data_IF_859115118541
#
_entry.id   IF_859115118541
#
_cell.length_a   1.000
_cell.length_b   1.000
_cell.length_c   1.000
_cell.angle_alpha   90.00
_cell.angle_beta   90.00
_cell.angle_gamma   90.00
#
_symmetry.space_group_name_H-M   'P 1'
#
loop_
_entity.id
_entity.type
_entity.pdbx_description
1 polymer ?
#
# COMPACT_ATOMS: atom_id res chain seq x y z
N UNK A 1 -46.26 8.68 -13.53
CA UNK A 1 -44.84 8.22 -14.08
C UNK A 1 -44.90 6.71 -14.77
N UNK A 2 -45.36 7.12 -15.79
CA UNK A 2 -45.73 5.63 -16.76
C UNK A 2 -44.13 4.88 -17.18
N UNK A 3 -44.04 3.53 -17.03
CA UNK A 3 -43.12 2.47 -17.63
C UNK A 3 -43.09 2.00 -18.28
N UNK A 4 -42.72 1.97 -19.17
CA UNK A 4 -42.98 1.36 -20.89
C UNK A 4 -42.68 -0.34 -20.39
N UNK A 5 -43.47 -1.39 -21.03
CA UNK A 5 -42.76 -2.69 -20.94
C UNK A 5 -43.10 -2.92 -22.50
N UNK A 6 -42.33 -4.00 -22.78
CA UNK A 6 -42.38 -4.91 -24.18
C UNK A 6 -43.48 -5.98 -24.78
N UNK A 7 -43.37 -6.18 -25.07
CA UNK A 7 -44.67 -7.32 -25.85
C UNK A 7 -44.48 -7.96 -25.46
N UNK A 8 -43.97 -8.86 -24.99
CA UNK A 8 -43.51 -9.82 -23.95
C UNK A 8 -43.85 -9.59 -22.35
N UNK A 9 -44.25 -8.84 -22.00
CA UNK A 9 -44.79 -8.19 -20.81
C UNK A 9 -43.07 -7.66 -19.80
N UNK A 10 -41.84 -8.16 -20.36
CA UNK A 10 -40.96 -7.76 -19.57
C UNK A 10 -40.79 -6.29 -19.09
N UNK A 11 -40.07 -5.40 -18.07
CA UNK A 11 -39.68 -4.67 -18.04
C UNK A 11 -38.26 -3.76 -18.27
N UNK A 12 -38.21 -3.05 -19.45
CA UNK A 12 -37.19 -2.27 -20.09
C UNK A 12 -36.87 -1.49 -18.72
N UNK A 13 -36.23 -1.88 -18.03
CA UNK A 13 -35.39 -0.10 -17.68
C UNK A 13 -34.35 0.52 -18.28
N UNK A 14 -34.34 1.43 -17.61
CA UNK A 14 -33.12 2.27 -18.90
C UNK A 14 -32.29 1.89 -19.30
N UNK A 15 -31.61 1.30 -20.20
CA UNK A 15 -30.19 0.90 -20.35
C UNK A 15 -29.25 1.22 -19.69
N UNK A 16 -28.76 1.25 -18.67
CA UNK A 16 -27.40 1.57 -18.20
C UNK A 16 -26.47 1.86 -18.94
N UNK A 17 -26.29 2.65 -19.82
CA UNK A 17 -25.14 3.26 -20.60
C UNK A 17 -23.85 3.14 -19.60
N UNK A 18 -22.96 1.77 -20.15
CA UNK A 18 -22.13 1.92 -19.32
C UNK A 18 -21.22 2.55 -20.07
N UNK A 19 -20.47 3.45 -19.20
CA UNK A 19 -19.43 4.49 -19.85
C UNK A 19 -18.38 3.74 -20.34
N UNK A 20 -17.63 3.85 -21.73
CA UNK A 20 -16.59 3.05 -22.07
C UNK A 20 -15.87 3.91 -21.49
N UNK A 21 -15.00 3.40 -20.29
CA UNK A 21 -13.88 3.76 -19.60
C UNK A 21 -12.77 3.95 -20.79
N UNK A 22 -12.16 5.16 -20.91
CA UNK A 22 -11.48 5.48 -21.60
C UNK A 22 -10.09 4.83 -22.50
N UNK A 23 -9.88 3.66 -23.33
CA UNK A 23 -8.78 2.38 -22.90
C UNK A 23 -7.54 3.37 -22.86
N UNK A 24 -6.95 4.55 -22.82
CA UNK A 24 -5.97 4.77 -22.14
C UNK A 24 -6.27 5.18 -21.12
N UNK A 25 -7.03 5.53 -20.44
CA UNK A 25 -6.97 6.04 -18.39
C UNK A 25 -6.90 4.56 -17.79
N UNK A 26 -7.88 3.29 -18.24
CA UNK A 26 -7.35 1.95 -17.69
C UNK A 26 -6.36 1.18 -18.01
N UNK A 27 -5.43 1.90 -19.52
CA UNK A 27 -4.33 1.05 -19.35
C UNK A 27 -3.38 1.87 -18.32
N UNK A 28 -3.17 3.30 -18.33
CA UNK A 28 -2.51 4.17 -17.39
C UNK A 28 -2.25 3.75 -15.97
N UNK A 29 -4.11 3.26 -15.42
CA UNK A 29 -4.49 2.93 -14.01
C UNK A 29 -3.43 1.32 -13.90
N UNK A 30 -3.26 0.60 -14.77
CA UNK A 30 -2.90 -0.73 -14.84
C UNK A 30 -1.16 -0.37 -14.66
N UNK A 31 -0.86 0.04 -15.54
CA UNK A 31 0.63 0.72 -15.65
C UNK A 31 1.00 1.09 -14.15
N UNK A 32 0.13 2.20 -13.59
CA UNK A 32 0.96 2.88 -12.55
C UNK A 32 0.60 1.60 -11.44
N UNK A 33 -0.45 0.88 -11.58
CA UNK A 33 -0.50 -0.10 -10.29
C UNK A 33 0.89 -1.10 -10.09
N UNK A 34 0.98 -1.28 -11.25
CA UNK A 34 2.15 -2.36 -11.28
C UNK A 34 3.59 -1.52 -11.27
N UNK A 35 3.83 -0.46 -11.50
CA UNK A 35 4.80 0.34 -10.99
C UNK A 35 4.76 0.64 -9.65
N UNK A 36 3.76 1.30 -8.64
CA UNK A 36 3.66 1.24 -7.05
C UNK A 36 4.13 -0.14 -7.02
N UNK A 37 3.62 -1.34 -7.43
CA UNK A 37 3.89 -2.48 -6.68
C UNK A 37 5.20 -2.78 -6.69
N UNK A 38 6.12 -2.53 -7.81
CA UNK A 38 7.45 -2.95 -7.93
C UNK A 38 8.22 -1.95 -7.35
N UNK A 39 8.02 -0.34 -6.87
CA UNK A 39 8.18 0.41 -5.75
C UNK A 39 8.06 0.00 -4.59
N UNK A 40 7.31 -0.54 -4.33
CA UNK A 40 7.13 -1.38 -2.81
C UNK A 40 7.72 -2.17 -2.82
N UNK A 41 7.91 -3.52 -3.69
CA UNK A 41 8.41 -4.69 -3.38
C UNK A 41 10.02 -4.15 -3.28
N UNK A 42 11.22 -3.17 -4.18
CA UNK A 42 12.00 -2.64 -4.37
C UNK A 42 12.53 -1.76 -2.68
N UNK A 43 11.57 -1.08 -2.27
CA UNK A 43 11.61 -0.67 -1.21
C UNK A 43 11.92 -1.73 0.20
N UNK A 44 10.98 -2.59 -0.10
CA UNK A 44 11.01 -4.09 1.14
C UNK A 44 12.13 -4.35 0.94
N UNK A 45 13.05 -4.89 -0.37
CA UNK A 45 14.36 -5.32 -0.19
C UNK A 45 15.74 -4.67 0.58
N UNK A 46 15.35 -3.29 0.33
CA UNK A 46 16.16 -2.52 0.99
C UNK A 46 16.32 -2.10 1.86
N UNK A 47 15.26 -2.59 2.96
CA UNK A 47 14.85 -2.09 4.20
C UNK A 47 13.74 -0.33 4.34
N UNK A 48 13.49 0.12 3.13
CA UNK A 48 12.55 0.92 3.37
C UNK A 48 11.32 0.85 3.81
N UNK A 49 11.20 -0.16 4.74
CA UNK A 49 10.01 -0.34 5.37
C UNK A 49 10.67 -0.75 6.85
N UNK A 50 11.63 -0.60 7.29
CA UNK A 50 12.14 -0.83 8.67
C UNK A 50 11.36 -0.41 9.81
N UNK A 51 11.54 0.99 9.17
CA UNK A 51 10.92 2.12 10.75
C UNK A 51 9.05 1.57 10.91
N UNK A 52 8.42 1.55 9.86
CA UNK A 52 7.30 0.65 9.72
C UNK A 52 6.82 -0.07 10.05
N UNK A 53 7.80 -1.53 10.05
CA UNK A 53 8.00 -2.67 10.55
C UNK A 53 8.35 -2.48 12.12
N UNK A 54 8.80 -1.96 12.75
CA UNK A 54 9.33 -1.68 14.08
C UNK A 54 8.65 -1.10 15.02
N UNK A 55 7.99 -0.02 14.09
CA UNK A 55 6.90 0.60 14.74
C UNK A 55 5.75 -0.35 15.07
N UNK A 56 5.12 -1.46 14.26
CA UNK A 56 4.42 -2.43 14.26
C UNK A 56 4.57 -3.20 15.33
N UNK A 57 5.78 -3.90 15.42
CA UNK A 57 6.16 -4.53 16.17
C UNK A 57 6.28 -4.13 17.67
N UNK A 58 6.64 -2.62 17.83
CA UNK A 58 6.76 -1.90 18.93
C UNK A 58 5.22 -2.17 19.61
N UNK A 59 3.87 -1.58 18.70
CA UNK A 59 2.46 -1.44 19.52
C UNK A 59 2.16 -3.00 19.30
N UNK A 60 2.63 -3.79 18.84
CA UNK A 60 1.98 -5.50 19.30
C UNK A 60 2.85 -5.94 20.23
N UNK A 61 3.81 -5.78 20.65
CA UNK A 61 4.77 -6.32 21.81
C UNK A 61 5.01 -5.27 23.24
N UNK A 62 4.76 -4.30 23.39
CA UNK A 62 5.11 -2.91 24.04
C UNK A 62 3.82 -2.13 23.94
N UNK A 63 2.55 -2.33 23.88
CA UNK A 63 1.85 -1.63 24.18
C UNK A 63 2.26 -0.25 25.47
N UNK A 64 2.18 0.69 24.88
CA UNK A 64 2.09 1.79 26.42
C UNK A 64 3.80 2.29 26.51
N UNK A 65 4.39 1.58 25.52
CA UNK A 65 5.57 2.20 24.54
C UNK A 65 5.94 3.81 24.15
N UNK A 66 6.49 4.78 24.30
CA UNK A 66 6.36 6.06 23.24
C UNK A 66 7.05 5.52 21.65
N UNK A 67 6.24 5.75 20.65
CA UNK A 67 6.83 5.71 19.08
C UNK A 67 8.03 6.21 19.30
N UNK A 68 9.17 6.27 18.77
CA UNK A 68 10.31 7.24 18.35
C UNK A 68 10.04 7.88 17.32
N UNK A 69 10.61 8.64 17.02
CA UNK A 69 10.60 9.38 15.93
C UNK A 69 11.68 8.92 14.61
N UNK A 70 10.89 8.93 13.48
CA UNK A 70 11.97 8.18 12.22
C UNK A 70 13.45 8.21 12.34
N UNK A 71 13.61 9.78 12.66
CA UNK A 71 14.97 10.21 12.83
C UNK A 71 15.61 9.17 14.14
N UNK A 72 15.13 9.14 15.03
CA UNK A 72 15.74 8.88 16.30
C UNK A 72 15.62 7.13 16.31
N UNK A 73 14.74 6.25 15.57
CA UNK A 73 15.05 5.19 15.75
C UNK A 73 16.30 5.00 14.68
N UNK A 74 16.71 5.20 13.34
CA UNK A 74 17.83 5.67 12.65
C UNK A 74 18.94 5.85 13.71
N UNK A 75 18.86 6.78 13.94
CA UNK A 75 20.55 7.25 15.37
C UNK A 75 20.65 6.62 15.87
N UNK A 76 19.63 5.75 16.95
CA UNK A 76 19.83 4.68 17.75
C UNK A 76 19.97 3.35 17.61
N UNK A 77 19.65 3.00 16.12
CA UNK A 77 20.25 1.77 15.48
C UNK A 77 21.54 1.94 14.82
N UNK A 78 21.82 2.67 14.53
CA UNK A 78 23.30 3.26 13.92
C UNK A 78 24.41 3.26 15.37
N UNK A 79 24.05 4.04 16.22
CA UNK A 79 24.64 3.88 17.76
C UNK A 79 24.68 2.51 18.21
N UNK A 80 23.75 2.02 18.43
CA UNK A 80 24.12 0.33 18.44
C UNK A 80 24.95 -0.52 17.39
N UNK A 81 24.60 -0.33 16.69
CA UNK A 81 26.31 -0.72 15.70
C UNK A 81 27.08 -0.84 15.95
N UNK A 82 27.46 0.58 16.16
CA UNK A 82 28.73 1.03 16.70
C UNK A 82 29.12 0.73 17.91
N UNK A 83 27.95 0.14 19.23
CA UNK A 83 28.61 -0.07 20.51
C UNK A 83 28.53 -1.40 20.55
N UNK A 84 27.86 -1.83 19.41
CA UNK A 84 27.77 -4.19 19.40
C UNK A 84 28.01 -4.07 18.14
N UNK A 85 29.07 -4.04 17.66
CA UNK A 85 29.99 -4.89 15.90
C UNK A 85 30.01 -6.11 15.95
N UNK A 86 29.02 -7.04 16.42
CA UNK A 86 28.70 -8.48 16.26
C UNK A 86 29.49 -8.84 15.64
N UNK A 87 29.09 -8.46 14.21
CA UNK A 87 29.39 -9.23 12.77
C UNK A 87 30.64 -8.05 12.26
N UNK A 88 32.08 -7.91 13.28
CA UNK A 88 33.01 -7.70 12.03
C UNK A 88 32.95 -9.11 12.51
N UNK A 89 33.35 -10.35 10.78
CA UNK A 89 34.16 -10.81 11.09
C UNK A 89 35.94 -10.48 10.76
N UNK A 90 36.21 -10.65 11.42
CA UNK A 90 37.58 -10.86 11.58
C UNK A 90 37.80 -12.17 10.97
#
# INVERSE_FOLDING_TARGET
>A
MSVTRDADGRFVGPAVRSRPDSPPRALLTRVWGGVRGVARWYSAINGGQDYQRYVDHLRRNHPGCPVPSEKQYWRDRYDEAERNPTTRCC
#
